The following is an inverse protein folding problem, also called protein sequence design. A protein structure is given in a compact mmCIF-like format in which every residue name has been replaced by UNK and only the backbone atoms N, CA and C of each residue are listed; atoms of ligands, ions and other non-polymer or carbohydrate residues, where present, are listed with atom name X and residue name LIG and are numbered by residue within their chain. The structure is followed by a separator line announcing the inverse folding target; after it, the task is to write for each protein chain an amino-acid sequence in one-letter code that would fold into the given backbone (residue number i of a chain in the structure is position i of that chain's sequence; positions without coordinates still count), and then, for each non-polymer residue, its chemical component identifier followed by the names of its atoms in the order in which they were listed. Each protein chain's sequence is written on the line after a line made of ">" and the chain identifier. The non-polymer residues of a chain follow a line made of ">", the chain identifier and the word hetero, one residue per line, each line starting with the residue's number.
data_IF_865163360457
#
_entry.id   IF_865163360457
#
_cell.length_a   1.000
_cell.length_b   1.000
_cell.length_c   1.000
_cell.angle_alpha   90.00
_cell.angle_beta   90.00
_cell.angle_gamma   90.00
#
_symmetry.space_group_name_H-M   'P 1'
#
loop_
_entity.id
_entity.type
_entity.pdbx_description
1 polymer ?
#
# COMPACT_ATOMS: atom_id res chain seq x y z
N UNK A 1 -28.83 8.89 11.70
CA UNK A 1 -28.26 10.51 11.96
C UNK A 1 -26.95 10.13 12.49
N UNK A 2 -26.29 9.39 13.42
CA UNK A 2 -25.00 9.65 13.94
C UNK A 2 -24.47 8.21 12.93
N UNK A 3 -25.52 7.32 12.77
CA UNK A 3 -24.29 6.37 11.62
C UNK A 3 -24.57 6.66 10.21
N UNK A 4 -25.03 7.43 9.34
CA UNK A 4 -25.25 8.21 8.57
C UNK A 4 -23.88 9.04 8.50
N UNK A 5 -23.82 10.14 9.25
CA UNK A 5 -22.41 10.99 9.77
C UNK A 5 -21.05 10.29 9.55
N UNK A 6 -21.51 9.33 10.45
CA UNK A 6 -19.77 8.48 10.38
C UNK A 6 -19.82 7.55 8.93
N UNK A 7 -21.05 6.79 8.70
CA UNK A 7 -20.82 6.41 7.17
C UNK A 7 -19.87 7.07 6.43
N UNK A 8 -20.88 8.38 6.08
CA UNK A 8 -20.70 9.43 5.13
C UNK A 8 -18.89 10.13 5.01
N UNK A 9 -18.73 10.18 6.44
CA UNK A 9 -17.42 10.73 6.76
C UNK A 9 -16.19 9.82 6.76
N UNK A 10 -16.41 8.25 7.28
CA UNK A 10 -15.59 7.47 6.53
C UNK A 10 -15.22 6.99 4.75
N UNK A 11 -16.47 7.47 4.33
CA UNK A 11 -16.13 7.18 2.51
C UNK A 11 -15.55 7.96 2.10
N UNK A 12 -15.80 9.04 2.15
CA UNK A 12 -15.11 10.28 1.94
C UNK A 12 -13.43 10.46 2.15
N UNK A 13 -13.46 9.78 3.67
CA UNK A 13 -11.73 9.73 3.91
C UNK A 13 -11.45 8.33 3.25
N UNK A 14 -11.85 7.59 3.31
CA UNK A 14 -11.40 6.20 1.94
C UNK A 14 -11.50 6.38 0.29
N UNK A 15 -12.45 7.37 -0.13
CA UNK A 15 -11.65 7.65 -1.40
C UNK A 15 -10.66 8.63 -1.20
N UNK A 16 -10.74 9.50 -0.43
CA UNK A 16 -9.43 10.68 -0.61
C UNK A 16 -8.14 9.50 -0.60
N UNK A 17 -8.13 8.64 0.67
CA UNK A 17 -7.01 7.69 0.34
C UNK A 17 -6.48 6.99 -1.22
N UNK A 18 -7.95 6.39 -1.69
CA UNK A 18 -7.79 5.71 -2.89
C UNK A 18 -7.50 6.66 -4.02
N UNK A 19 -7.75 7.71 -4.04
CA UNK A 19 -7.33 8.73 -5.06
C UNK A 19 -5.89 8.97 -5.09
N UNK A 20 -5.76 9.52 -3.32
CA UNK A 20 -4.07 9.82 -3.99
C UNK A 20 -3.18 8.81 -3.55
N UNK A 21 -3.42 7.22 -3.51
CA UNK A 21 -2.49 6.24 -4.00
C UNK A 21 -2.54 5.94 -5.10
N UNK A 22 -3.54 6.23 -6.05
CA UNK A 22 -3.35 5.91 -7.73
C UNK A 22 -2.33 7.10 -8.04
N UNK A 23 -2.24 7.85 -7.62
CA UNK A 23 -1.13 8.87 -8.00
C UNK A 23 0.44 8.96 -7.93
N UNK A 24 0.81 7.34 -6.78
CA UNK A 24 1.92 7.03 -6.60
C UNK A 24 2.59 6.61 -7.75
N UNK A 25 3.81 7.16 -7.83
CA UNK A 25 4.52 7.12 -9.15
C UNK A 25 5.62 6.13 -8.82
N UNK A 26 5.55 5.12 -9.54
CA UNK A 26 6.11 3.70 -9.62
C UNK A 26 7.40 3.86 -10.39
N UNK A 27 7.57 4.35 -11.43
CA UNK A 27 8.47 4.33 -12.48
C UNK A 27 9.67 5.74 -12.38
N UNK A 28 9.76 6.40 -11.59
CA UNK A 28 10.41 7.47 -11.75
C UNK A 28 10.71 6.88 -9.98
N UNK A 29 12.73 7.22 -9.34
CA UNK A 29 12.91 7.90 -8.56
C UNK A 29 12.57 9.21 -7.98
N UNK A 30 11.94 9.55 -6.80
CA UNK A 30 11.75 10.47 -6.34
C UNK A 30 13.14 11.60 -6.63
N UNK A 31 12.87 12.66 -6.52
CA UNK A 31 14.05 13.93 -7.06
C UNK A 31 14.79 14.10 -5.67
N UNK A 32 14.20 13.57 -4.70
CA UNK A 32 15.16 13.58 -2.61
C UNK A 32 16.24 12.68 -3.15
N UNK A 33 17.00 13.05 -3.08
CA UNK A 33 18.81 12.53 -2.70
C UNK A 33 19.07 11.78 -2.10
N UNK A 34 17.69 11.50 -0.72
CA UNK A 34 17.75 10.68 0.31
C UNK A 34 16.41 9.94 0.33
N UNK A 35 16.17 8.75 0.29
CA UNK A 35 15.05 7.60 0.22
C UNK A 35 14.53 7.77 2.11
N UNK A 36 14.67 8.90 2.94
CA UNK A 36 14.42 8.88 4.36
C UNK A 36 13.06 9.86 4.18
N UNK A 37 13.13 10.39 3.03
CA UNK A 37 11.54 11.41 3.04
C UNK A 37 10.29 10.88 2.56
N UNK A 38 9.10 10.98 2.99
CA UNK A 38 8.15 10.17 2.31
C UNK A 38 7.81 11.31 1.33
N UNK A 39 6.81 10.37 0.09
CA UNK A 39 6.64 11.40 -1.17
C UNK A 39 5.61 12.01 -0.32
N UNK A 40 4.92 13.29 -1.97
CA UNK A 40 4.23 14.00 -1.37
C UNK A 40 2.42 13.24 -1.17
N UNK A 41 2.95 12.06 -1.43
CA UNK A 41 1.43 11.65 -1.74
C UNK A 41 1.43 10.79 0.00
N UNK A 42 2.34 10.39 0.56
CA UNK A 42 2.05 9.67 1.63
C UNK A 42 2.09 10.60 2.39
N UNK A 43 2.74 11.90 2.28
CA UNK A 43 2.40 13.11 3.23
C UNK A 43 1.20 13.64 2.90
N UNK A 44 0.65 14.01 2.18
CA UNK A 44 -0.89 14.40 2.03
C UNK A 44 -2.25 13.05 2.54
N UNK A 45 -2.12 11.94 2.94
CA UNK A 45 -2.14 11.03 3.60
C UNK A 45 -1.83 10.83 4.93
N UNK A 46 -1.02 11.15 5.52
CA UNK A 46 -0.77 11.10 6.98
C UNK A 46 -1.15 12.64 7.52
N UNK A 47 -1.64 13.79 6.52
CA UNK A 47 -2.09 14.93 7.27
C UNK A 47 -3.45 15.23 7.16
N UNK A 48 -3.92 14.03 5.92
CA UNK A 48 -5.53 13.12 6.51
C UNK A 48 -5.53 12.93 7.07
N UNK A 49 -5.03 11.64 7.48
CA UNK A 49 -4.67 10.81 9.10
C UNK A 49 -5.02 11.92 10.16
N UNK A 50 -3.83 12.41 10.12
CA UNK A 50 -4.31 13.07 11.59
C UNK A 50 -4.84 14.62 11.47
N UNK A 51 -5.18 14.65 10.58
CA UNK A 51 -6.59 15.56 10.32
C UNK A 51 -8.31 14.87 10.79
N UNK A 52 -8.27 13.96 10.67
CA UNK A 52 -9.29 13.07 10.59
C UNK A 52 -9.49 12.27 12.07
N UNK A 53 -7.94 12.22 12.85
CA UNK A 53 -7.95 11.62 14.29
C UNK A 53 -8.74 12.49 15.26
N UNK A 54 -8.76 13.22 15.77
CA UNK A 54 -9.54 14.23 16.21
C UNK A 54 -10.76 13.97 16.08
N UNK A 55 -11.44 13.84 15.24
CA UNK A 55 -12.87 13.18 14.69
C UNK A 55 -13.64 12.04 15.47
N UNK A 56 -12.48 11.03 15.13
CA UNK A 56 -12.28 9.76 15.74
C UNK A 56 -12.72 9.44 17.06
N UNK A 57 -11.39 10.65 17.60
CA UNK A 57 -11.47 10.63 19.37
C UNK A 57 -12.39 10.67 19.52
N UNK A 58 -13.35 11.38 19.47
CA UNK A 58 -15.13 11.31 20.40
C UNK A 58 -16.28 10.55 19.66
N UNK A 59 -15.55 9.54 19.51
CA UNK A 59 -16.44 8.47 18.87
C UNK A 59 -16.09 7.23 20.13
N UNK A 60 -17.19 6.42 19.75
CA UNK A 60 -16.97 5.62 20.99
C UNK A 60 -15.72 4.14 20.38
N UNK A 61 -15.35 3.61 21.02
CA UNK A 61 -14.02 2.55 21.28
C UNK A 61 -14.38 2.16 19.99
N UNK A 62 -15.35 1.51 20.13
CA UNK A 62 -15.78 -0.16 18.64
C UNK A 62 -15.77 0.77 17.15
N UNK A 63 -15.99 1.89 17.69
CA UNK A 63 -16.41 2.56 16.44
C UNK A 63 -14.99 3.26 15.79
N UNK A 64 -13.86 3.82 16.63
CA UNK A 64 -12.90 4.29 16.76
C UNK A 64 -11.81 2.84 16.16
N UNK A 65 -12.10 1.80 16.63
CA UNK A 65 -11.49 1.09 16.42
C UNK A 65 -11.79 0.00 14.76
N UNK A 66 -13.19 0.20 14.37
CA UNK A 66 -13.43 0.06 12.85
C UNK A 66 -13.02 0.76 11.68
N UNK A 67 -13.08 2.44 12.64
CA UNK A 67 -12.52 3.64 11.47
C UNK A 67 -10.52 2.76 11.43
N UNK A 68 -9.93 2.94 12.06
CA UNK A 68 -8.59 2.52 12.46
C UNK A 68 -8.53 1.38 10.74
N UNK A 69 -9.29 0.10 11.73
CA UNK A 69 -8.70 -1.09 10.56
C UNK A 69 -9.43 -0.53 9.20
N UNK A 70 -10.56 0.34 8.95
CA UNK A 70 -11.19 0.34 7.48
C UNK A 70 -9.72 1.57 6.80
N UNK A 71 -9.43 2.51 7.42
CA UNK A 71 -8.28 3.20 7.31
C UNK A 71 -6.86 2.33 6.42
N UNK A 72 -6.86 1.15 7.54
CA UNK A 72 -5.50 0.36 7.23
C UNK A 72 -5.98 -0.20 5.78
N UNK A 73 -7.11 -1.05 5.86
CA UNK A 73 -7.18 -2.19 5.00
C UNK A 73 -7.18 -1.25 3.74
N UNK A 74 -7.89 0.18 3.58
CA UNK A 74 -7.99 0.72 2.57
C UNK A 74 -6.61 1.40 1.96
N UNK A 75 -5.84 1.41 2.94
CA UNK A 75 -4.32 1.75 2.24
C UNK A 75 -4.00 0.42 1.63
N UNK A 76 -3.76 -0.36 2.14
CA UNK A 76 -3.81 -1.54 1.81
C UNK A 76 -3.81 -2.11 0.49
N UNK A 77 -5.47 -1.88 0.21
CA UNK A 77 -6.35 -2.47 -0.81
C UNK A 77 -5.68 -1.80 -1.96
N UNK A 78 -5.29 -0.55 -1.20
CA UNK A 78 -5.26 0.21 -2.64
C UNK A 78 -3.98 0.44 -3.54
N UNK A 79 -3.01 0.57 -2.63
CA UNK A 79 -1.69 -0.18 -3.06
C UNK A 79 -1.76 -1.40 -3.81
N UNK A 80 -2.30 -2.43 -2.90
CA UNK A 80 -2.32 -3.71 -3.94
C UNK A 80 -2.51 -3.20 -5.55
N UNK A 81 -4.05 -3.05 -5.14
CA UNK A 81 -4.76 -2.43 -6.68
C UNK A 81 -3.62 -1.69 -7.72
N UNK A 82 -3.06 -0.73 -7.10
CA UNK A 82 -1.97 0.02 -7.75
C UNK A 82 -1.36 -0.37 -8.52
N UNK A 83 0.23 -1.32 -7.53
CA UNK A 83 0.81 -2.27 -8.08
C UNK A 83 0.29 -3.44 -9.18
N UNK A 84 -0.75 -3.73 -9.09
CA UNK A 84 -2.06 -4.39 -9.93
C UNK A 84 -2.19 -3.72 -11.05
N UNK A 85 -2.43 -2.52 -11.39
CA UNK A 85 -3.23 -2.09 -12.23
C UNK A 85 -2.22 -2.23 -13.25
N UNK A 86 -3.09 -2.33 -14.62
CA UNK A 86 -2.97 -2.12 -16.30
C UNK A 86 -2.10 -0.88 -16.87
N UNK A 87 -2.63 0.21 -15.59
CA UNK A 87 -1.97 1.96 -15.85
C UNK A 87 -0.77 1.97 -15.70
N UNK A 88 -0.30 1.25 -14.15
CA UNK A 88 1.34 1.38 -14.17
C UNK A 88 2.29 -0.07 -14.92
N UNK A 89 2.77 1.02 -16.00
CA UNK A 89 3.22 0.13 -17.05
C UNK A 89 4.57 -0.16 -16.87
N UNK A 90 5.44 0.71 -15.60
CA UNK A 90 7.07 0.57 -15.44
C UNK A 90 6.77 0.83 -13.95
N UNK A 91 7.54 -0.03 -13.49
CA UNK A 91 8.07 -0.12 -11.70
C UNK A 91 9.59 -0.09 -12.03
N UNK A 92 9.70 0.59 -11.16
CA UNK A 92 11.68 0.95 -10.91
C UNK A 92 11.63 0.19 -9.84
N UNK A 93 13.23 -0.28 -9.36
CA UNK A 93 13.26 -0.32 -7.97
C UNK A 93 13.23 0.63 -6.86
N UNK A 94 14.19 2.07 -7.62
CA UNK A 94 13.79 3.39 -7.06
C UNK A 94 12.26 3.64 -6.38
N UNK A 95 11.27 3.11 -7.21
CA UNK A 95 9.81 3.56 -7.10
C UNK A 95 9.45 2.59 -6.03
N UNK A 96 9.72 1.20 -6.32
CA UNK A 96 9.69 0.23 -4.80
C UNK A 96 10.29 0.59 -3.29
N UNK A 97 11.09 1.05 -3.76
CA UNK A 97 11.80 1.41 -2.09
C UNK A 97 11.29 2.90 -1.76
N UNK A 98 11.13 3.85 -2.52
CA UNK A 98 10.33 5.22 -2.25
C UNK A 98 8.94 4.44 -1.36
N UNK A 99 8.22 3.56 -2.07
CA UNK A 99 6.81 3.46 -1.96
C UNK A 99 7.26 2.26 -0.38
N UNK A 100 7.64 1.63 -0.25
CA UNK A 100 8.41 1.02 0.91
C UNK A 100 8.27 2.58 2.15
N UNK A 101 9.32 3.46 1.70
CA UNK A 101 9.16 4.54 2.79
C UNK A 101 8.26 4.92 2.98
N UNK A 102 7.40 5.59 2.54
CA UNK A 102 5.86 5.74 2.41
C UNK A 102 5.10 5.05 3.14
N UNK A 103 5.13 3.98 2.84
CA UNK A 103 3.96 2.69 3.93
C UNK A 103 5.12 2.69 4.98
N UNK A 104 5.54 2.99 5.13
CA UNK A 104 6.53 3.21 7.01
C UNK A 104 5.72 4.25 7.62
N UNK A 105 5.90 5.63 6.94
CA UNK A 105 5.21 6.70 7.32
C UNK A 105 3.72 6.88 7.60
N UNK A 106 3.27 6.04 6.74
CA UNK A 106 1.40 6.01 6.94
C UNK A 106 1.69 4.75 8.08
N UNK A 107 2.24 3.75 8.21
CA UNK A 107 1.56 2.81 9.40
C UNK A 107 1.99 3.30 10.63
N UNK A 108 3.51 4.26 10.95
CA UNK A 108 3.92 4.97 11.76
C UNK A 108 2.60 5.68 12.21
N UNK A 109 2.24 7.17 11.37
CA UNK A 109 1.19 7.49 11.81
C UNK A 109 0.00 7.03 12.65
N UNK A 110 -0.37 5.56 11.60
CA UNK A 110 -1.53 4.92 12.30
C UNK A 110 -1.39 4.34 13.62
N UNK A 111 -0.03 3.75 14.09
CA UNK A 111 0.53 3.22 15.24
C UNK A 111 0.30 4.45 15.89
N UNK A 112 0.37 5.55 15.89
CA UNK A 112 -0.30 6.93 17.35
C UNK A 112 -1.36 6.29 17.65
N UNK A 113 -2.41 5.94 17.08
CA UNK A 113 -3.65 6.11 17.58
C UNK A 113 -3.74 4.53 18.49
N UNK A 114 -3.05 4.38 19.56
CA UNK A 114 -2.47 2.84 20.19
C UNK A 114 -4.07 2.88 20.84
N UNK A 115 -4.82 3.51 21.29
CA UNK A 115 -6.20 3.51 22.00
C UNK A 115 -7.21 2.72 21.03
N UNK A 116 -7.07 2.72 19.67
CA UNK A 116 -8.21 1.88 18.78
C UNK A 116 -7.26 0.73 18.41
N UNK A 117 -5.87 0.86 18.44
CA UNK A 117 -5.11 -0.24 18.11
C UNK A 117 -5.53 -1.73 18.12
N UNK A 118 -5.37 -2.89 17.42
CA UNK A 118 -5.68 -3.81 17.56
C UNK A 118 -5.03 -4.91 16.92
N UNK A 119 -4.23 -6.14 17.58
CA UNK A 119 -3.30 -7.42 16.61
C UNK A 119 -3.55 -7.05 15.19
N UNK A 120 -4.73 -7.21 15.00
CA UNK A 120 -5.04 -7.19 13.25
C UNK A 120 -4.52 -5.80 12.83
N UNK A 121 -5.10 -4.31 12.90
CA UNK A 121 -4.64 -3.14 12.94
C UNK A 121 -2.83 -3.10 12.98
N UNK A 122 -2.56 -3.87 13.21
CA UNK A 122 -0.81 -3.44 13.76
C UNK A 122 0.07 -3.94 13.00
N UNK A 123 -0.80 -4.98 12.65
CA UNK A 123 -0.36 -6.38 11.36
C UNK A 123 -0.55 -6.02 9.51
N UNK A 124 -1.13 -5.10 9.75
CA UNK A 124 -2.57 -5.12 8.46
C UNK A 124 -1.29 -4.64 7.23
N UNK A 125 -0.36 -3.92 7.17
CA UNK A 125 0.83 -3.25 6.49
C UNK A 125 1.60 -4.79 6.47
N UNK A 126 1.60 -5.96 6.64
CA UNK A 126 2.32 -6.65 6.52
C UNK A 126 2.21 -7.74 5.18
N UNK A 127 1.51 -7.97 4.71
CA UNK A 127 0.92 -8.61 3.05
C UNK A 127 1.79 -7.41 2.06
N UNK A 128 1.47 -6.23 2.34
CA UNK A 128 1.96 -5.53 1.07
C UNK A 128 4.15 -5.28 1.66
N UNK A 129 4.29 -5.55 2.69
CA UNK A 129 5.28 -5.12 2.94
C UNK A 129 6.42 -6.76 2.16
N UNK A 130 5.63 -7.93 2.32
CA UNK A 130 5.84 -8.78 1.76
C UNK A 130 6.51 -9.07 0.60
N UNK A 131 5.17 -8.21 0.08
CA UNK A 131 5.22 -8.37 -1.83
C UNK A 131 6.25 -7.40 -2.65
N UNK A 132 6.32 -6.05 -1.10
CA UNK A 132 7.54 -4.87 -1.58
C UNK A 132 9.00 -5.85 -1.55
N UNK A 133 9.07 -7.24 -0.54
CA UNK A 133 10.33 -7.38 -0.10
C UNK A 133 10.62 -8.27 -1.88
N UNK A 134 9.34 -9.20 -1.96
CA UNK A 134 9.60 -10.07 -3.03
C UNK A 134 10.06 -9.27 -4.15
N UNK A 135 9.30 -8.11 -4.74
CA UNK A 135 9.30 -7.69 -6.05
C UNK A 135 10.95 -6.89 -6.20
N UNK A 136 11.65 -6.07 -4.74
CA UNK A 136 12.41 -5.62 -4.82
C UNK A 136 14.23 -6.85 -4.71
N UNK A 137 13.55 -7.99 -4.09
CA UNK A 137 14.79 -9.25 -4.17
C UNK A 137 14.50 -9.75 -5.13
N UNK A 138 13.45 -9.94 -5.94
CA UNK A 138 13.27 -10.77 -7.05
C UNK A 138 12.74 -12.09 -6.73
N UNK A 139 12.85 -12.07 -5.60
CA UNK A 139 12.64 -13.66 -4.56
C UNK A 139 11.92 -14.59 -5.13
N UNK A 140 10.96 -14.92 -6.62
CA UNK A 140 10.56 -15.88 -7.14
C UNK A 140 10.21 -17.44 -6.76
N UNK A 141 12.28 -18.05 -6.56
CA UNK A 141 12.49 -19.41 -5.98
C UNK A 141 11.66 -19.26 -4.37
N UNK A 142 12.05 -18.26 -3.76
CA UNK A 142 11.76 -18.99 -2.60
C UNK A 142 10.04 -18.69 -2.07
N UNK A 143 9.28 -17.71 -3.12
CA UNK A 143 8.07 -18.09 -3.19
C UNK A 143 7.38 -19.27 -3.42
N UNK A 144 7.98 -19.59 -4.60
CA UNK A 144 6.93 -20.53 -5.63
C UNK A 144 7.41 -22.11 -4.76
N UNK A 145 8.62 -22.24 -3.77
CA UNK A 145 8.83 -23.59 -3.10
C UNK A 145 8.61 -23.59 -1.86
N UNK A 146 8.37 -21.99 -1.10
CA UNK A 146 8.25 -22.39 -0.09
C UNK A 146 6.02 -21.60 0.45
N UNK A 147 5.76 -21.28 -0.63
CA UNK A 147 4.43 -20.25 0.00
C UNK A 147 3.36 -21.38 0.76
N UNK A 148 3.21 -22.35 0.52
CA UNK A 148 2.66 -22.95 1.11
C UNK A 148 2.82 -23.46 2.74
N UNK A 149 4.15 -23.08 3.18
CA UNK A 149 4.58 -23.87 4.35
C UNK A 149 4.28 -22.55 5.25
N UNK A 150 4.03 -22.55 6.74
CA UNK A 150 3.32 -22.00 7.51
C UNK A 150 4.59 -21.34 8.06
N UNK A 151 5.86 -20.81 7.93
CA UNK A 151 6.73 -20.55 8.39
C UNK A 151 7.54 -19.77 7.13
N UNK A 152 6.65 -19.94 5.75
CA UNK A 152 7.12 -18.97 4.70
C UNK A 152 7.32 -17.54 4.99
N UNK A 153 8.43 -17.10 4.24
CA UNK A 153 8.35 -15.24 4.54
C UNK A 153 7.55 -14.31 3.45
N UNK A 154 7.11 -15.01 2.80
CA UNK A 154 6.00 -14.95 1.74
C UNK A 154 4.59 -15.02 1.79
N UNK A 155 4.18 -15.60 3.10
CA UNK A 155 2.83 -16.33 3.20
C UNK A 155 1.91 -15.93 2.82
N UNK A 156 1.71 -14.07 3.32
CA UNK A 156 0.44 -13.30 3.13
C UNK A 156 0.96 -12.84 2.16
N UNK A 157 1.39 -12.71 1.24
CA UNK A 157 1.64 -12.59 -0.54
C UNK A 157 0.17 -12.53 -1.26
N UNK A 158 -0.21 -11.55 -1.85
CA UNK A 158 -1.34 -11.71 -2.82
C UNK A 158 -0.75 -12.41 -3.79
N UNK A 159 -1.52 -13.51 -4.30
CA UNK A 159 -0.71 -14.23 -5.67
C UNK A 159 -1.38 -13.83 -6.36
N UNK A 160 -2.84 -13.11 -6.76
CA UNK A 160 -3.23 -12.36 -7.61
C UNK A 160 -2.37 -11.08 -8.29
N UNK A 161 -2.03 -10.25 -7.45
CA UNK A 161 -1.11 -9.08 -7.56
C UNK A 161 0.06 -9.34 -8.17
N UNK A 162 0.63 -10.42 -7.43
CA UNK A 162 2.29 -11.12 -7.60
C UNK A 162 1.85 -11.29 -9.67
N UNK A 163 1.08 -11.78 -9.79
CA UNK A 163 0.65 -12.73 -11.50
C UNK A 163 0.12 -11.96 -11.81
N UNK A 164 -0.36 -10.84 -11.61
CA UNK A 164 -0.63 -9.48 -12.56
C UNK A 164 0.37 -8.47 -13.00
N UNK A 165 1.32 -8.56 -11.87
CA UNK A 165 2.47 -7.83 -12.04
C UNK A 165 3.62 -8.37 -13.00
N UNK A 166 4.00 -9.63 -12.66
CA UNK A 166 4.51 -10.20 -13.52
C UNK A 166 4.39 -10.40 -15.29
N UNK A 167 2.57 -10.29 -15.07
CA UNK A 167 2.15 -10.42 -16.63
C UNK A 167 2.32 -9.71 -17.54
N UNK A 168 2.70 -8.37 -16.74
CA UNK A 168 2.57 -6.89 -16.86
C UNK A 168 3.90 -6.26 -17.35
N UNK A 169 5.18 -7.17 -16.64
CA UNK A 169 6.82 -6.71 -16.65
C UNK A 169 6.94 -7.74 -18.19
N UNK A 170 6.57 -9.27 -18.36
CA UNK A 170 6.68 -9.82 -19.45
C UNK A 170 6.10 -9.02 -20.54
N UNK A 171 4.89 -8.58 -20.58
CA UNK A 171 4.66 -8.10 -21.97
C UNK A 171 4.74 -6.96 -22.77
N UNK A 172 5.56 -5.77 -21.55
CA UNK A 172 6.20 -4.63 -21.58
C UNK A 172 7.58 -4.79 -22.45
N UNK A 173 8.30 -6.17 -21.91
CA UNK A 173 9.07 -6.64 -22.57
C UNK A 173 9.68 -7.12 -23.80
N UNK A 174 8.25 -7.98 -24.25
CA UNK A 174 8.06 -8.67 -25.45
C UNK A 174 7.56 -7.35 -26.74
N UNK A 175 6.53 -6.30 -25.79
CA UNK A 175 6.70 -5.26 -26.88
C UNK A 175 7.83 -4.45 -28.04
N UNK A 176 8.58 -4.05 -25.92
CA UNK A 176 10.45 -3.55 -26.26
C UNK A 176 11.14 -4.45 -27.10
N UNK A 177 11.04 -5.61 -27.28
CA UNK A 177 12.04 -6.90 -28.39
C UNK A 177 11.66 -6.24 -29.80
N UNK A 178 10.29 -6.20 -30.13
CA UNK A 178 9.74 -6.20 -31.24
C UNK A 178 10.00 -4.93 -31.93
N UNK A 179 10.19 -3.65 -31.37
CA UNK A 179 9.93 -1.95 -31.39
C UNK A 179 12.03 -2.25 -32.02
N UNK A 180 12.45 -3.12 -31.25
CA UNK A 180 14.10 -3.06 -32.00
C UNK A 180 14.57 -4.03 -33.00
N UNK A 181 13.50 -4.65 -34.02
CA UNK A 181 13.74 -5.36 -34.55
C UNK A 181 13.14 -4.91 -36.04
N UNK A 182 12.40 -3.78 -36.13
CA UNK A 182 11.74 -3.02 -37.58
C UNK A 182 12.49 -1.81 -38.05
#
# INVERSE_FOLDING_TARGET
>A
MRGEVESELFSKFTFFIEQTVKTIRLDIAPVAAKQTLGSAESKKIVDAMESFMPMIATLPLDVGQRALALANSTVVASVERHLGSQEVKVVSTEGLLQLRVDLALIEQCLQKFTVFSTDTANDAFAPLKQLLDLFLYDDWATLFTTYTNADSVYKRVSLDTTAKRIGRQNQVERLRGNEDRS
#
